data_IF_485116519824
#
_entry.id   IF_485116519824
#
_cell.length_a   1.000
_cell.length_b   1.000
_cell.length_c   1.000
_cell.angle_alpha   90.00
_cell.angle_beta   90.00
_cell.angle_gamma   90.00
#
_symmetry.space_group_name_H-M   'P 1'
#
loop_
_entity.id
_entity.type
_entity.pdbx_description
1 polymer ?
#
# COMPACT_ATOMS: atom_id res chain seq x y z
N UNK A 1 23.13 -3.88 12.57
CA UNK A 1 22.58 -3.49 11.34
C UNK A 1 21.28 -3.44 11.45
N UNK A 2 20.90 -2.59 10.95
CA UNK A 2 19.41 -2.06 11.13
C UNK A 2 18.36 -3.60 11.03
N UNK A 3 17.33 -3.39 11.45
CA UNK A 3 15.80 -4.33 11.79
C UNK A 3 15.08 -3.21 9.97
N UNK A 4 15.49 -4.37 9.24
CA UNK A 4 14.65 -3.91 8.32
C UNK A 4 12.84 -4.41 8.29
N UNK A 5 12.04 -3.37 7.92
CA UNK A 5 10.64 -4.05 7.81
C UNK A 5 10.27 -3.44 6.52
N UNK A 6 10.24 -4.44 5.81
CA UNK A 6 9.54 -4.92 4.75
C UNK A 6 7.27 -4.56 5.13
N UNK A 7 7.20 -3.55 3.95
CA UNK A 7 5.74 -2.97 3.87
C UNK A 7 5.21 -3.24 2.33
N UNK A 8 4.39 -3.70 2.41
CA UNK A 8 3.38 -3.48 1.02
C UNK A 8 2.04 -2.71 1.39
N UNK A 9 1.78 -1.37 0.90
CA UNK A 9 0.81 -0.50 0.86
C UNK A 9 -0.63 -0.20 0.11
N UNK A 10 -1.19 -1.77 0.21
CA UNK A 10 -2.77 -1.40 -0.58
C UNK A 10 -3.20 0.22 -0.30
N UNK A 11 -3.44 0.26 -1.58
CA UNK A 11 -3.74 1.79 -1.88
C UNK A 11 -4.42 2.32 -3.54
N UNK A 12 -5.25 2.87 -3.08
CA UNK A 12 -5.56 3.82 -4.29
C UNK A 12 -5.11 5.18 -4.40
N UNK A 13 -4.94 5.93 -5.43
CA UNK A 13 -4.37 6.95 -6.24
C UNK A 13 -5.52 8.52 -5.74
N UNK A 14 -7.37 7.69 -5.88
CA UNK A 14 -7.96 9.08 -5.67
C UNK A 14 -8.71 8.73 -4.27
N UNK A 15 -8.09 7.99 -3.42
CA UNK A 15 -8.70 7.96 -1.95
C UNK A 15 -7.92 9.18 -0.99
N UNK A 16 -8.43 9.76 -0.12
CA UNK A 16 -8.31 10.55 0.58
C UNK A 16 -7.54 10.14 1.45
N UNK A 17 -7.96 9.32 1.93
CA UNK A 17 -7.24 8.45 3.30
C UNK A 17 -6.45 8.02 2.89
N UNK A 18 -5.88 7.17 1.76
CA UNK A 18 -4.59 7.37 1.12
C UNK A 18 -3.46 8.14 1.26
N UNK A 19 -3.97 9.17 0.88
CA UNK A 19 -2.89 10.70 0.90
C UNK A 19 -2.21 10.69 2.08
N UNK A 20 -3.42 11.25 3.19
CA UNK A 20 -3.46 11.55 4.28
C UNK A 20 -2.70 10.24 5.52
N UNK A 21 -2.91 8.89 5.12
CA UNK A 21 -2.45 7.91 5.64
C UNK A 21 -1.06 7.75 5.16
N UNK A 22 -0.75 8.18 3.90
CA UNK A 22 0.91 8.19 3.38
C UNK A 22 1.38 9.46 3.88
N UNK A 23 0.85 10.03 4.67
CA UNK A 23 1.74 11.14 5.23
C UNK A 23 1.95 10.98 6.49
N UNK A 24 1.06 10.37 7.27
CA UNK A 24 1.17 9.83 8.48
C UNK A 24 1.98 8.72 8.82
N UNK A 25 1.94 7.53 7.89
CA UNK A 25 3.26 6.90 8.13
C UNK A 25 4.51 7.32 7.78
N UNK A 26 4.88 8.17 6.45
CA UNK A 26 6.33 9.21 6.49
C UNK A 26 6.74 9.86 7.12
N UNK A 27 6.03 10.51 8.09
CA UNK A 27 6.33 11.38 9.04
C UNK A 27 6.51 10.46 10.48
N UNK A 28 6.22 9.16 10.75
CA UNK A 28 6.48 8.06 11.48
C UNK A 28 8.09 7.45 11.62
N UNK A 29 8.10 7.00 9.97
CA UNK A 29 9.45 6.75 9.61
C UNK A 29 10.39 7.89 10.00
N UNK A 30 10.00 8.92 9.61
CA UNK A 30 11.01 10.42 10.22
C UNK A 30 10.90 10.22 11.51
N UNK A 31 9.95 10.06 12.38
CA UNK A 31 9.93 10.27 13.73
C UNK A 31 11.03 9.23 14.00
N UNK A 32 10.85 8.29 13.63
CA UNK A 32 12.07 7.13 14.11
C UNK A 32 13.54 7.61 13.72
N UNK A 33 13.34 7.81 13.10
CA UNK A 33 15.23 7.97 11.97
C UNK A 33 15.39 9.49 13.16
N UNK A 34 15.00 10.15 13.33
CA UNK A 34 15.17 11.48 14.14
C UNK A 34 15.76 10.54 15.68
N UNK A 35 14.68 9.36 16.53
CA UNK A 35 15.16 9.06 17.41
C UNK A 35 16.34 8.55 17.44
N UNK A 36 16.57 7.61 16.67
CA UNK A 36 18.05 7.29 16.72
C UNK A 36 17.61 5.72 16.17
N UNK A 37 16.26 5.45 16.28
CA UNK A 37 15.84 3.40 16.07
C UNK A 37 16.32 2.88 14.82
N UNK A 38 16.94 2.10 15.31
CA UNK A 38 17.87 1.30 14.42
C UNK A 38 16.27 0.57 13.52
N UNK A 39 16.44 1.15 12.85
CA UNK A 39 14.98 0.47 11.82
C UNK A 39 14.80 1.06 10.70
N UNK A 40 15.23 0.06 9.73
CA UNK A 40 15.01 0.56 8.13
C UNK A 40 13.93 0.23 7.49
N UNK A 41 12.69 0.86 6.87
CA UNK A 41 11.53 0.90 6.16
C UNK A 41 11.42 0.43 4.98
N UNK A 42 11.35 -0.46 4.20
CA UNK A 42 10.70 -0.43 2.83
C UNK A 42 9.70 -0.78 2.15
N UNK A 43 8.88 0.48 1.35
CA UNK A 43 8.00 0.33 1.52
C UNK A 43 7.50 0.30 -0.58
N UNK A 44 6.20 -0.60 -0.44
CA UNK A 44 5.77 -0.94 -2.18
C UNK A 44 4.44 -0.41 -1.84
N UNK A 45 3.70 0.38 -2.86
CA UNK A 45 2.23 0.32 -2.70
C UNK A 45 2.17 -0.69 -4.17
N UNK A 46 0.56 -1.29 -3.42
CA UNK A 46 -0.03 -2.17 -4.53
C UNK A 46 -1.00 -1.60 -4.98
N UNK A 47 -1.70 -1.95 -5.91
CA UNK A 47 -2.41 -1.49 -6.41
C UNK A 47 -4.11 -1.61 -5.92
N UNK A 48 -5.51 -0.95 -5.53
CA UNK A 48 -6.29 -0.84 -4.53
C UNK A 48 -7.67 0.02 -5.85
N UNK A 49 -8.39 -0.91 -6.57
CA UNK A 49 -9.21 0.11 -7.16
C UNK A 49 -10.95 0.68 -6.43
N UNK A 50 -11.12 1.93 -5.92
CA UNK A 50 -11.93 1.98 -4.91
C UNK A 50 -13.54 2.14 -6.13
N UNK A 51 -13.46 2.22 -7.23
CA UNK A 51 -14.11 2.48 -8.50
C UNK A 51 -13.97 2.14 -9.47
N UNK A 52 -14.06 0.67 -9.85
CA UNK A 52 -13.14 -0.38 -10.79
C UNK A 52 -14.17 0.15 -12.06
N UNK A 53 -15.38 0.60 -11.74
CA UNK A 53 -16.52 0.78 -12.83
C UNK A 53 -16.32 2.24 -13.49
N UNK A 54 -15.71 2.78 -12.56
CA UNK A 54 -15.39 4.28 -13.70
C UNK A 54 -15.31 4.08 -14.87
N UNK A 55 -15.57 4.77 -15.86
CA UNK A 55 -15.13 4.60 -17.10
C UNK A 55 -13.79 5.28 -17.80
N UNK A 56 -12.49 4.43 -18.54
CA UNK A 56 -11.85 5.32 -19.29
C UNK A 56 -12.16 5.92 -19.61
N UNK A 57 -11.01 6.99 -19.70
CA UNK A 57 -11.25 8.24 -20.73
C UNK A 57 -12.53 9.29 -20.52
N UNK A 58 -13.02 9.17 -19.61
CA UNK A 58 -14.19 9.83 -18.99
C UNK A 58 -13.91 10.15 -17.27
N UNK A 59 -13.59 11.61 -17.08
CA UNK A 59 -13.73 12.56 -16.53
C UNK A 59 -14.82 13.25 -15.91
N UNK A 60 -15.39 12.74 -14.61
CA UNK A 60 -16.88 13.79 -13.74
C UNK A 60 -16.36 14.12 -12.88
N UNK A 61 -16.76 15.22 -12.70
CA UNK A 61 -16.66 15.99 -11.33
C UNK A 61 -16.47 15.27 -10.20
N UNK A 62 -15.83 14.97 -9.20
CA UNK A 62 -16.01 13.95 -7.78
C UNK A 62 -17.43 14.02 -7.05
N UNK A 63 -17.71 15.39 -6.95
CA UNK A 63 -18.42 15.75 -6.11
C UNK A 63 -20.21 15.03 -6.28
N UNK A 64 -20.05 15.14 -7.64
CA UNK A 64 -21.16 14.46 -8.47
C UNK A 64 -21.24 13.06 -7.88
N UNK A 65 -20.49 12.14 -8.25
CA UNK A 65 -19.64 10.99 -7.36
C UNK A 65 -20.52 10.26 -6.15
N UNK A 66 -19.80 11.68 -5.58
CA UNK A 66 -20.09 11.27 -3.80
C UNK A 66 -21.11 11.75 -3.45
N UNK A 67 -21.52 12.91 -4.21
CA UNK A 67 -23.74 12.69 -3.67
C UNK A 67 -24.18 11.50 -4.16
N UNK A 68 -23.78 10.95 -5.17
CA UNK A 68 -24.66 9.50 -5.69
C UNK A 68 -24.58 8.61 -4.37
N UNK A 69 -22.64 8.37 -4.03
CA UNK A 69 -22.84 7.56 -3.23
C UNK A 69 -22.71 7.44 -2.21
N UNK A 70 -23.43 8.55 -1.53
CA UNK A 70 -23.55 9.20 0.13
C UNK A 70 -24.84 9.59 0.38
N UNK A 71 -25.81 9.67 -0.40
CA UNK A 71 -27.23 10.11 -0.21
C UNK A 71 -27.54 10.95 -0.59
N UNK A 72 -26.57 12.08 -1.54
CA UNK A 72 -27.31 13.39 -1.51
C UNK A 72 -25.68 14.55 -1.49
N UNK A 73 -26.31 15.80 -2.04
CA UNK A 73 -25.03 16.81 -2.18
C UNK A 73 -25.06 17.41 -0.89
N UNK A 74 -25.46 17.49 0.13
CA UNK A 74 -25.62 17.94 1.48
C UNK A 74 -24.42 17.20 2.42
N UNK A 75 -24.38 15.64 1.83
CA UNK A 75 -23.98 14.76 2.66
C UNK A 75 -22.62 14.60 2.15
N UNK A 76 -22.57 14.91 0.86
CA UNK A 76 -21.41 14.65 0.12
C UNK A 76 -20.66 15.89 0.59
N UNK A 77 -20.84 17.16 1.02
CA UNK A 77 -20.19 18.33 1.39
C UNK A 77 -19.68 18.24 2.60
N UNK A 78 -20.25 17.40 3.21
CA UNK A 78 -19.92 17.28 4.90
C UNK A 78 -18.89 15.95 5.27
N UNK A 79 -18.57 15.42 4.39
CA UNK A 79 -18.07 14.56 4.25
C UNK A 79 -16.56 15.17 3.54
N UNK A 80 -16.89 15.76 2.46
CA UNK A 80 -15.72 16.56 1.90
C UNK A 80 -14.89 16.99 2.55
N UNK A 81 -15.75 17.91 3.29
CA UNK A 81 -15.41 19.10 4.43
C UNK A 81 -14.09 18.65 5.64
N UNK A 82 -15.05 17.58 6.26
CA UNK A 82 -14.27 16.66 7.23
C UNK A 82 -13.16 15.83 6.59
N UNK A 83 -12.91 15.47 5.69
CA UNK A 83 -11.66 14.94 4.97
C UNK A 83 -10.45 16.07 4.53
N UNK A 84 -10.98 16.91 4.24
CA UNK A 84 -10.26 18.59 3.69
C UNK A 84 -9.69 19.00 5.22
N UNK A 85 -10.49 18.93 6.13
CA UNK A 85 -9.75 19.25 7.32
C UNK A 85 -8.65 18.67 7.77
N UNK A 86 -9.45 17.27 7.88
CA UNK A 86 -8.10 16.19 8.70
C UNK A 86 -6.86 16.56 7.76
N UNK A 87 -7.32 16.27 6.16
CA UNK A 87 -5.74 16.63 5.24
C UNK A 87 -5.09 17.89 5.67
N UNK A 88 -5.82 18.96 5.88
CA UNK A 88 -4.94 20.24 6.03
C UNK A 88 -4.21 19.96 7.37
N UNK A 89 -4.54 19.36 8.27
CA UNK A 89 -3.58 18.87 9.84
C UNK A 89 -2.58 18.57 9.38
N UNK A 90 -2.81 17.76 8.10
CA UNK A 90 -1.67 16.80 8.04
C UNK A 90 -0.41 17.71 6.93
N UNK A 91 -0.60 18.70 6.77
CA UNK A 91 -0.33 19.71 5.58
C UNK A 91 0.10 19.42 4.46
N UNK A 92 -1.77 19.11 3.83
CA UNK A 92 -1.88 18.63 2.93
C UNK A 92 -3.15 19.59 2.01
N UNK A 93 -2.77 20.32 1.07
CA UNK A 93 -4.20 21.10 0.56
C UNK A 93 -4.84 20.74 -0.60
N UNK A 94 -6.10 19.81 -0.22
CA UNK A 94 -7.18 19.03 -0.59
C UNK A 94 -8.12 20.03 -1.72
N UNK A 95 -7.85 19.89 -2.99
CA UNK A 95 -8.61 20.86 -3.81
C UNK A 95 -10.37 19.83 -4.57
N UNK A 96 -10.62 19.47 -3.10
CA UNK A 96 -11.85 18.44 -3.36
C UNK A 96 -13.32 19.02 -4.95
N UNK A 97 -12.82 20.67 -4.65
CA UNK A 97 -13.54 21.30 -5.95
C UNK A 97 -13.30 21.10 -7.81
N UNK A 98 -12.31 20.63 -7.41
CA UNK A 98 -11.09 20.65 -8.70
C UNK A 98 -11.17 18.92 -9.54
N UNK A 99 -11.35 17.74 -8.36
CA UNK A 99 -10.80 16.93 -8.11
C UNK A 99 -11.97 16.00 -9.30
N UNK A 100 -11.21 14.90 -9.92
CA UNK A 100 -12.32 14.43 -11.23
C UNK A 100 -12.47 12.63 -10.70
N UNK A 101 -13.63 12.33 -10.33
CA UNK A 101 -13.71 11.04 -10.95
C UNK A 101 -12.95 10.32 -12.06
N UNK A 102 -12.06 9.58 -11.99
CA UNK A 102 -11.10 8.78 -13.19
C UNK A 102 -10.87 7.22 -12.77
N UNK A 103 -10.76 6.74 -13.90
CA UNK A 103 -10.63 5.37 -13.70
C UNK A 103 -8.98 5.11 -13.51
N UNK A 104 -8.54 4.38 -12.41
CA UNK A 104 -7.15 4.56 -12.07
C UNK A 104 -6.20 3.65 -12.04
N UNK A 105 -6.66 2.53 -13.18
CA UNK A 105 -6.42 1.34 -13.72
C UNK A 105 -4.96 1.70 -14.69
N UNK A 106 -4.72 2.92 -15.66
CA UNK A 106 -3.52 3.58 -15.69
C UNK A 106 -2.42 4.05 -14.65
N UNK A 107 -2.80 4.90 -13.91
CA UNK A 107 -2.14 5.05 -12.94
C UNK A 107 -1.42 4.20 -11.94
N UNK A 108 -2.13 3.11 -11.24
CA UNK A 108 -1.43 1.54 -11.29
C UNK A 108 -0.48 0.79 -11.97
N UNK A 109 -0.55 0.92 -13.01
CA UNK A 109 0.29 0.27 -14.16
C UNK A 109 1.43 1.56 -14.28
N UNK A 110 1.31 2.32 -14.04
CA UNK A 110 2.69 3.78 -14.26
C UNK A 110 2.97 3.36 -12.31
N UNK A 111 2.93 3.15 -11.50
CA UNK A 111 3.29 2.99 -10.21
C UNK A 111 4.09 1.28 -10.03
N UNK A 112 3.13 0.80 -11.06
CA UNK A 112 3.62 -0.78 -11.49
C UNK A 112 5.10 -0.99 -11.87
N UNK A 113 5.23 -0.21 -12.86
CA UNK A 113 6.61 0.49 -13.61
C UNK A 113 7.67 1.16 -12.66
N UNK A 114 7.48 1.64 -12.14
CA UNK A 114 8.17 2.66 -11.38
C UNK A 114 8.26 2.01 -10.19
N UNK A 115 7.80 0.58 -9.73
CA UNK A 115 8.55 -0.19 -8.72
C UNK A 115 10.19 -0.78 -8.56
N UNK A 116 10.29 -0.91 -9.78
CA UNK A 116 11.48 -1.66 -10.18
C UNK A 116 12.74 -0.54 -10.78
N UNK A 117 12.32 0.52 -10.44
CA UNK A 117 13.11 1.48 -10.76
C UNK A 117 13.52 2.60 -9.55
N UNK A 118 12.91 2.32 -8.95
CA UNK A 118 13.23 2.88 -7.36
C UNK A 118 12.33 4.37 -7.27
N UNK A 119 11.16 4.45 -8.19
CA UNK A 119 10.51 5.63 -8.35
C UNK A 119 9.00 5.81 -7.74
N UNK A 120 8.57 5.07 -7.37
CA UNK A 120 7.24 4.62 -6.84
C UNK A 120 7.13 5.17 -5.63
N UNK A 121 7.72 5.56 -4.95
CA UNK A 121 6.55 6.38 -3.82
C UNK A 121 7.31 7.63 -4.46
N UNK A 122 7.50 8.56 -4.98
CA UNK A 122 7.90 9.63 -5.55
C UNK A 122 6.79 9.51 -6.61
N UNK A 123 6.48 8.82 -7.22
CA UNK A 123 5.70 9.01 -8.33
C UNK A 123 3.72 8.70 -7.88
N UNK A 124 4.10 7.84 -6.48
CA UNK A 124 2.72 7.93 -6.04
C UNK A 124 2.76 9.64 -5.17
N UNK A 125 3.23 9.99 -4.58
CA UNK A 125 3.19 11.34 -4.10
C UNK A 125 2.83 12.25 -5.38
N UNK A 126 3.24 12.12 -6.08
CA UNK A 126 3.05 13.45 -7.37
C UNK A 126 1.65 12.54 -8.06
N UNK A 127 1.26 11.72 -8.51
CA UNK A 127 0.12 11.34 -8.70
C UNK A 127 -1.28 11.64 -7.50
N UNK A 128 -1.01 11.60 -6.11
CA UNK A 128 -1.70 11.62 -5.10
C UNK A 128 -1.94 13.74 -5.42
N UNK A 129 -1.15 14.32 -5.59
CA UNK A 129 -0.83 15.72 -5.65
C UNK A 129 -1.29 16.37 -7.20
N UNK A 130 -1.55 15.34 -8.27
CA UNK A 130 -1.86 15.52 -9.54
C UNK A 130 -3.42 15.68 -9.34
N UNK A 131 -4.20 14.87 -8.18
CA UNK A 131 -5.46 14.23 -8.29
C UNK A 131 -5.76 15.36 -7.05
N UNK A 132 -5.51 15.33 -6.13
CA UNK A 132 -5.96 16.15 -5.28
C UNK A 132 -5.73 17.65 -4.65
N UNK A 133 -4.40 18.59 -5.34
CA UNK A 133 -3.73 19.48 -4.88
C UNK A 133 -4.26 19.86 -6.60
N UNK A 134 -3.79 19.77 -8.02
CA UNK A 134 -3.77 20.02 -8.93
C UNK A 134 -5.06 20.02 -9.90
N UNK A 135 -5.77 19.23 -9.72
CA UNK A 135 -7.02 18.37 -10.10
C UNK A 135 -6.79 18.27 -11.47
N UNK A 136 -6.07 17.45 -11.51
CA UNK A 136 -5.77 16.89 -12.80
C UNK A 136 -6.48 15.23 -12.98
N UNK A 137 -6.94 14.83 -14.58
CA UNK A 137 -7.07 13.86 -14.66
C UNK A 137 -5.92 12.63 -14.69
N UNK A 138 -6.19 12.14 -13.24
CA UNK A 138 -5.22 10.79 -13.51
C UNK A 138 -5.62 9.59 -13.88
N UNK A 139 -6.93 9.60 -15.18
CA UNK A 139 -7.17 8.51 -16.44
C UNK A 139 -6.73 8.88 -17.19
N UNK A 140 -5.97 9.98 -17.96
CA UNK A 140 -5.60 10.70 -19.27
C UNK A 140 -4.01 10.16 -19.25
N UNK A 141 -3.68 9.40 -20.30
CA UNK A 141 -2.60 8.76 -20.39
C UNK A 141 -1.22 10.17 -20.93
N UNK A 142 -2.09 11.12 -20.86
CA UNK A 142 -0.51 12.12 -21.47
C UNK A 142 -0.75 12.66 -19.84
N UNK A 143 -1.25 13.25 -19.58
CA UNK A 143 -1.03 13.86 -18.22
C UNK A 143 -0.26 12.70 -17.03
N UNK A 144 -0.56 11.25 -17.12
CA UNK A 144 0.17 10.51 -16.40
C UNK A 144 1.70 10.33 -16.86
N UNK A 145 1.92 10.37 -18.22
CA UNK A 145 3.39 10.85 -18.77
C UNK A 145 4.20 12.02 -18.14
N UNK A 146 3.05 13.16 -18.06
CA UNK A 146 3.72 13.84 -17.50
C UNK A 146 4.31 14.17 -16.24
N UNK A 147 3.61 13.61 -15.34
CA UNK A 147 3.51 13.14 -14.11
C UNK A 147 4.77 12.89 -13.51
N UNK A 148 5.06 11.77 -14.79
CA UNK A 148 6.46 10.79 -14.90
C UNK A 148 7.30 11.59 -14.85
N UNK A 149 7.29 12.53 -15.79
CA UNK A 149 8.21 13.38 -16.21
C UNK A 149 8.91 14.47 -15.01
N UNK A 150 7.84 14.83 -14.33
CA UNK A 150 8.23 15.49 -13.13
C UNK A 150 8.94 14.50 -12.01
N UNK A 151 8.75 13.38 -11.94
CA UNK A 151 10.23 12.56 -11.39
C UNK A 151 11.11 11.82 -11.68
N UNK A 152 11.38 12.05 -12.98
CA UNK A 152 12.53 12.11 -13.53
C UNK A 152 12.73 10.92 -14.48
N UNK A 153 11.20 10.59 -14.81
CA UNK A 153 11.04 9.58 -15.83
C UNK A 153 11.82 9.76 -17.41
N UNK A 154 11.31 8.78 -18.33
CA UNK A 154 11.19 9.74 -19.57
C UNK A 154 9.64 9.23 -20.19
N UNK A 155 9.30 11.09 -20.31
CA UNK A 155 7.77 10.98 -20.83
C UNK A 155 7.38 9.86 -21.85
N UNK A 156 8.46 9.90 -23.00
CA UNK A 156 7.65 9.11 -24.04
C UNK A 156 8.03 7.37 -24.10
N UNK A 157 8.58 7.39 -23.16
CA UNK A 157 8.80 5.89 -22.83
C UNK A 157 7.68 5.47 -22.42
N UNK A 158 7.15 6.16 -21.35
CA UNK A 158 6.00 6.07 -20.61
C UNK A 158 4.85 5.78 -20.85
N UNK A 159 4.93 7.26 -22.34
CA UNK A 159 3.67 7.46 -22.88
C UNK A 159 3.19 6.07 -23.95
N UNK A 160 4.45 5.74 -24.38
CA UNK A 160 4.65 4.05 -25.16
C UNK A 160 4.14 2.96 -24.23
N UNK A 161 4.12 3.06 -22.81
CA UNK A 161 3.88 1.99 -22.10
C UNK A 161 2.59 2.24 -21.28
N UNK A 162 2.14 3.71 -21.57
CA UNK A 162 0.87 3.52 -21.02
C UNK A 162 -0.38 3.54 -22.11
N UNK A 163 0.02 3.25 -23.92
CA UNK A 163 -0.57 2.79 -24.65
C UNK A 163 -0.53 1.22 -24.86
N UNK A 164 0.51 0.32 -24.34
CA UNK A 164 0.60 -0.62 -24.51
C UNK A 164 -0.10 -1.78 -23.56
N UNK A 165 -0.26 -2.76 -23.29
CA UNK A 165 -1.04 -3.61 -22.72
C UNK A 165 0.18 -3.66 -21.37
N UNK A 166 1.05 -3.46 -21.59
CA UNK A 166 2.58 -3.44 -20.35
C UNK A 166 2.11 -3.51 -18.94
N UNK A 167 2.03 -4.41 -17.83
CA UNK A 167 1.98 -4.79 -16.67
C UNK A 167 0.34 -4.78 -16.50
N UNK A 168 -0.73 -4.31 -17.13
CA UNK A 168 -1.68 -4.93 -17.07
C UNK A 168 -2.65 -5.83 -16.34
N UNK A 169 -1.93 -7.07 -16.84
CA UNK A 169 -2.18 -8.46 -15.81
C UNK A 169 -1.40 -8.26 -14.69
N UNK A 170 -0.19 -8.21 -14.26
CA UNK A 170 0.30 -7.71 -13.04
C UNK A 170 -0.41 -7.06 -12.14
N UNK A 171 -1.23 -5.49 -12.52
CA UNK A 171 -1.82 -4.94 -12.07
C UNK A 171 -3.18 -5.55 -11.70
N UNK A 172 -3.16 -6.19 -12.62
CA UNK A 172 -4.82 -7.25 -12.29
C UNK A 172 -4.78 -8.40 -11.17
N UNK A 173 -3.80 -9.32 -11.17
CA UNK A 173 -3.50 -10.02 -10.09
C UNK A 173 -3.19 -9.83 -9.23
N UNK A 174 -2.78 -8.23 -8.94
CA UNK A 174 -3.08 -7.70 -7.19
C UNK A 174 -3.96 -7.54 -6.86
N UNK A 175 -4.87 -6.91 -7.58
CA UNK A 175 -6.44 -6.01 -7.59
C UNK A 175 -6.74 -7.86 -7.25
N UNK A 176 -7.25 -8.75 -8.15
CA UNK A 176 -7.14 -9.92 -7.50
C UNK A 176 -7.00 -10.35 -6.23
N UNK A 177 -5.94 -10.42 -5.85
CA UNK A 177 -4.97 -10.84 -4.61
C UNK A 177 -5.66 -10.17 -3.73
N UNK A 178 -5.95 -8.57 -3.68
CA UNK A 178 -6.52 -7.89 -2.34
C UNK A 178 -7.85 -8.69 -2.14
N UNK A 179 -8.67 -8.95 -2.98
CA UNK A 179 -10.39 -9.62 -3.07
C UNK A 179 -10.22 -10.48 -2.40
N UNK A 180 -9.17 -11.69 -2.66
CA UNK A 180 -9.41 -12.57 -2.37
C UNK A 180 -8.55 -13.27 -0.72
N UNK A 181 -7.79 -12.20 -0.19
CA UNK A 181 -6.82 -11.85 1.18
C UNK A 181 -7.83 -10.72 2.04
N UNK A 182 -8.59 -10.15 2.27
CA UNK A 182 -9.41 -9.70 2.66
C UNK A 182 -9.32 -8.11 3.11
N UNK A 183 -8.46 -7.58 1.94
CA UNK A 183 -8.08 -6.18 1.93
C UNK A 183 -9.37 -5.19 1.54
N UNK A 184 -10.48 -5.29 2.21
CA UNK A 184 -11.94 -4.50 1.84
C UNK A 184 -11.50 -2.92 1.81
N UNK A 185 -10.60 -2.21 2.77
CA UNK A 185 -10.60 -0.86 2.68
C UNK A 185 -9.10 -0.58 2.31
N UNK A 186 -8.88 0.39 2.11
CA UNK A 186 -7.24 1.15 1.78
C UNK A 186 -7.54 2.61 2.63
N UNK A 187 -6.20 3.32 3.00
CA UNK A 187 -5.36 2.43 2.97
C UNK A 187 -5.00 1.30 3.33
N UNK A 188 -4.45 -0.13 3.95
CA UNK A 188 -4.15 -1.02 4.87
C UNK A 188 -2.48 -1.43 4.19
N UNK A 189 -2.06 -1.54 5.48
CA UNK A 189 -0.50 -1.85 5.39
C UNK A 189 -0.13 -2.96 6.23
N UNK A 190 0.72 -4.05 5.28
CA UNK A 190 0.86 -5.36 5.39
C UNK A 190 2.25 -5.49 5.37
N UNK A 191 2.59 -5.99 6.25
CA UNK A 191 4.17 -5.78 7.05
C UNK A 191 4.68 -7.32 6.84
N UNK A 192 5.53 -7.82 6.07
CA UNK A 192 6.01 -9.21 6.46
C UNK A 192 6.73 -9.51 7.73
N UNK A 193 6.23 -10.69 8.24
CA UNK A 193 6.60 -11.07 9.53
C UNK A 193 7.34 -12.85 9.12
N UNK A 194 7.64 -12.71 10.04
CA UNK A 194 8.76 -14.31 10.33
C UNK A 194 7.63 -15.62 9.43
N UNK A 195 8.36 -16.52 8.79
CA UNK A 195 7.50 -17.51 8.25
C UNK A 195 6.60 -17.27 7.68
N UNK A 196 6.40 -16.35 6.82
CA UNK A 196 5.48 -16.09 6.02
C UNK A 196 4.29 -15.27 6.60
N UNK A 197 4.13 -15.20 7.46
CA UNK A 197 3.02 -14.29 8.43
C UNK A 197 2.82 -12.63 8.33
N UNK A 198 2.13 -12.48 7.73
CA UNK A 198 1.60 -10.76 7.58
C UNK A 198 0.84 -10.56 8.19
N UNK A 199 1.71 -8.80 9.50
CA UNK A 199 0.90 -8.50 10.13
C UNK A 199 -0.16 -7.09 9.12
N UNK A 200 -0.96 -7.11 9.66
CA UNK A 200 -1.89 -5.78 8.86
C UNK A 200 -2.52 -5.29 9.29
N UNK A 201 -2.40 -3.53 9.16
CA UNK A 201 -2.24 -2.68 9.96
C UNK A 201 -3.46 -1.64 9.28
N UNK A 202 -4.89 -1.73 9.22
CA UNK A 202 -5.96 -0.98 8.34
C UNK A 202 -5.94 0.66 8.63
N UNK A 203 -6.61 1.07 7.66
CA UNK A 203 -7.26 2.76 7.61
C UNK A 203 -5.63 3.72 7.95
N UNK A 204 -6.11 4.78 7.84
CA UNK A 204 -4.61 6.17 8.26
C UNK A 204 -4.66 6.04 9.64
N UNK A 205 -4.01 4.86 10.59
CA UNK A 205 -3.99 5.63 11.26
C UNK A 205 -3.18 6.80 11.98
N UNK A 206 -3.17 7.41 13.01
CA UNK A 206 -2.11 8.42 13.35
C UNK A 206 -0.74 7.98 13.76
N UNK A 207 0.20 8.98 13.32
CA UNK A 207 1.39 9.13 13.59
C UNK A 207 2.04 8.39 14.64
N UNK A 208 1.59 8.41 15.81
CA UNK A 208 2.06 7.90 16.92
C UNK A 208 1.59 6.29 16.92
N UNK A 209 0.57 6.09 16.62
CA UNK A 209 0.16 4.41 16.41
C UNK A 209 1.14 3.62 15.57
N UNK A 210 1.79 4.29 14.22
CA UNK A 210 2.68 4.13 13.65
C UNK A 210 3.81 3.94 13.64
N UNK A 211 4.44 4.94 14.63
CA UNK A 211 5.54 4.95 15.60
C UNK A 211 5.50 3.50 16.66
N UNK A 212 4.57 3.36 17.35
CA UNK A 212 4.37 2.41 18.10
C UNK A 212 4.23 0.91 17.54
N UNK A 213 3.74 0.85 16.40
CA UNK A 213 3.43 -0.19 15.70
C UNK A 213 4.47 -0.73 14.79
N UNK A 214 5.56 -0.08 14.34
CA UNK A 214 6.88 0.04 13.92
C UNK A 214 7.90 -0.65 14.64
N UNK A 215 8.24 0.05 16.14
CA UNK A 215 8.77 -0.33 17.14
C UNK A 215 8.56 -1.93 17.72
N UNK A 216 7.12 -2.51 17.58
CA UNK A 216 6.77 -3.37 18.01
C UNK A 216 7.50 -4.80 16.82
N UNK A 217 6.84 -4.19 15.67
CA UNK A 217 7.35 -5.11 14.70
C UNK A 217 8.76 -5.23 14.99
N UNK A 218 9.81 -4.39 14.87
CA UNK A 218 11.19 -4.43 14.90
C UNK A 218 11.44 -5.65 16.25
N UNK A 219 10.77 -5.04 17.22
CA UNK A 219 11.38 -5.77 18.35
C UNK A 219 10.41 -7.18 18.41
N UNK A 220 9.74 -7.90 17.74
CA UNK A 220 9.45 -9.18 17.24
C UNK A 220 9.97 -9.50 16.52
N UNK A 221 10.93 -8.76 15.22
CA UNK A 221 11.62 -10.30 14.30
C UNK A 221 13.01 -10.15 15.09
N UNK A 222 13.48 -8.73 16.15
CA UNK A 222 14.86 -9.19 16.75
C UNK A 222 14.37 -10.56 17.52
N UNK A 223 13.65 -10.27 18.14
CA UNK A 223 13.04 -11.98 18.97
C UNK A 223 13.42 -13.16 18.48
N UNK A 224 12.76 -12.99 17.37
CA UNK A 224 12.65 -14.26 16.37
C UNK A 224 14.26 -14.67 15.94
N UNK A 225 15.20 -13.73 15.32
CA UNK A 225 16.05 -13.78 15.18
C UNK A 225 17.33 -14.44 15.91
N UNK A 226 17.00 -14.36 17.50
CA UNK A 226 17.77 -14.37 18.10
C UNK A 226 17.01 -15.51 19.22
N UNK A 227 16.25 -16.48 18.29
CA UNK A 227 15.74 -17.54 18.76
C UNK A 227 16.87 -18.98 18.23
N UNK A 228 17.75 -19.40 18.53
CA UNK A 228 18.54 -20.69 18.17
C UNK A 228 17.43 -21.67 17.67
N UNK A 229 17.49 -21.75 16.24
CA UNK A 229 17.16 -23.14 15.48
C UNK A 229 17.09 -24.38 16.30
N UNK A 230 17.00 -25.38 17.40
CA UNK A 230 16.69 -26.54 17.91
C UNK A 230 16.33 -27.49 17.02
N UNK A 231 17.65 -28.15 16.58
CA UNK A 231 17.43 -29.19 15.37
C UNK A 231 16.64 -29.81 16.29
N UNK A 232 15.57 -30.34 15.62
CA UNK A 232 15.10 -31.54 16.19
C UNK A 232 15.63 -32.63 16.28
N UNK A 233 15.45 -33.28 17.11
CA UNK A 233 16.76 -34.29 17.65
C UNK A 233 15.56 -35.61 17.38
N UNK A 234 16.46 -36.54 15.95
CA UNK A 234 15.68 -37.88 15.80
C UNK A 234 15.31 -38.78 16.45
N UNK A 235 14.26 -39.05 17.19
CA UNK A 235 13.76 -39.79 18.00
C UNK A 235 14.44 -41.31 17.58
N UNK A 236 15.55 -41.30 18.44
CA UNK A 236 16.16 -42.52 18.30
C UNK A 236 15.60 -43.94 18.78
N UNK A 237 14.98 -45.09 17.81
CA UNK A 237 14.04 -46.46 18.28
C UNK A 237 14.74 -46.95 19.07
N UNK A 238 14.32 -47.11 20.14
CA UNK A 238 14.38 -48.21 21.44
C UNK A 238 14.30 -49.47 20.42
N UNK A 239 15.41 -49.82 20.30
CA UNK A 239 15.51 -51.18 20.13
C UNK A 239 15.73 -52.11 21.57
N UNK A 240 14.77 -52.36 22.27
CA UNK A 240 14.91 -52.95 23.29
C UNK A 240 14.43 -54.51 22.78
N UNK A 241 15.35 -55.04 22.35
CA UNK A 241 15.64 -56.54 22.79
C UNK A 241 14.96 -57.74 23.45
N UNK A 242 14.27 -58.50 23.47
CA UNK A 242 14.28 -60.25 24.38
C UNK A 242 13.60 -61.12 24.00
N UNK A 243 14.71 -61.68 23.53
CA UNK A 243 15.35 -63.17 23.62
C UNK A 243 14.16 -64.00 24.55
N UNK A 244 13.57 -65.15 24.02
CA UNK A 244 13.41 -66.08 25.33
C UNK A 244 12.01 -66.78 24.51
N UNK A 245 11.41 -68.11 24.04
CA UNK A 245 11.92 -69.05 24.51
C UNK A 245 10.80 -70.04 24.58
N UNK A 246 11.13 -70.91 23.56
CA UNK A 246 10.34 -72.56 23.51
C UNK A 246 9.22 -72.77 24.70
N UNK A 247 8.21 -73.70 24.11
CA UNK A 247 7.81 -74.65 24.15
C UNK A 247 6.25 -75.17 24.11
N UNK A 248 6.07 -76.25 23.39
CA UNK A 248 5.34 -77.04 23.35
C UNK A 248 3.83 -77.05 23.60
N UNK A 249 2.84 -77.20 22.64
CA UNK A 249 2.01 -78.75 22.33
C UNK A 249 1.36 -78.22 20.86
#
# INVERSE_FOLDING_TARGET
MPTVLEVEIWSDVVCPWCYIGKRRFENAVAALREAGDDIEVRAVYRPYQLDPTASPGKATPVSEAYAKKFGGPERAAQIIGHVTDVAASEGIEFRMDRALRANTLLAHRLLWLTEATGHQSAMKDRLLRAYFEDGLDIGDPDVLADCAADVGLDRDRVAAFLESDDGADEVRRFLSFARDHDITAVPTFVFAGPEGQGWMVPGAQERDVFVQVLRRLADRLRATADTPDTPDTPDTPDTAGTAGTAADA
#
